data_IF_754690157523
#
_entry.id   IF_754690157523
#
_cell.length_a   1.000
_cell.length_b   1.000
_cell.length_c   1.000
_cell.angle_alpha   90.00
_cell.angle_beta   90.00
_cell.angle_gamma   90.00
#
_symmetry.space_group_name_H-M   'P 1'
#
loop_
_entity.id
_entity.type
_entity.pdbx_description
1 polymer ?
#
# COMPACT_ATOMS: atom_id res chain seq x y z
N UNK A 1 17.54 10.32 15.65
CA UNK A 1 16.81 9.26 16.52
C UNK A 1 17.79 8.59 17.38
N UNK A 2 19.17 8.40 16.90
CA UNK A 2 19.99 7.59 17.87
C UNK A 2 20.58 8.02 19.28
N UNK A 3 20.21 9.53 19.33
CA UNK A 3 20.74 9.74 21.19
C UNK A 3 18.95 9.27 22.11
N UNK A 4 18.11 9.47 21.12
CA UNK A 4 16.59 9.21 21.86
C UNK A 4 16.68 7.67 21.70
N UNK A 5 16.95 6.49 21.17
CA UNK A 5 16.96 5.11 21.58
C UNK A 5 18.06 4.95 22.53
N UNK A 6 19.36 5.32 22.71
CA UNK A 6 20.22 5.22 23.66
C UNK A 6 20.08 5.73 24.66
N UNK A 7 19.09 7.04 24.52
CA UNK A 7 18.43 7.07 26.29
C UNK A 7 17.51 6.71 26.92
N UNK A 8 16.37 6.46 26.12
CA UNK A 8 14.77 6.32 26.33
C UNK A 8 14.60 5.27 25.55
N UNK A 9 15.52 3.52 24.93
CA UNK A 9 15.26 2.47 24.45
C UNK A 9 14.82 2.07 25.25
N UNK A 10 14.84 1.32 26.15
CA UNK A 10 14.28 0.59 27.08
C UNK A 10 12.64 0.47 27.81
N UNK A 11 12.42 2.11 27.60
CA UNK A 11 10.96 2.48 28.12
C UNK A 11 10.12 2.88 26.95
N UNK A 12 11.02 2.83 25.57
CA UNK A 12 9.85 3.57 24.69
C UNK A 12 8.72 2.26 23.89
N UNK A 13 7.57 2.39 23.97
CA UNK A 13 6.18 1.19 23.89
C UNK A 13 6.47 0.92 22.62
N UNK A 14 6.45 2.42 21.59
CA UNK A 14 6.82 2.24 20.35
C UNK A 14 7.43 3.56 19.67
N UNK A 15 8.06 3.52 18.80
CA UNK A 15 8.67 4.37 17.89
C UNK A 15 7.53 5.21 16.77
N UNK A 16 7.41 6.28 16.56
CA UNK A 16 6.72 7.17 15.74
C UNK A 16 7.55 7.71 14.56
N UNK A 17 7.29 6.97 13.53
CA UNK A 17 7.82 7.41 12.01
C UNK A 17 7.24 8.21 11.12
N UNK A 18 8.17 9.04 10.28
CA UNK A 18 6.90 9.44 9.01
C UNK A 18 7.92 9.25 7.75
N UNK A 19 7.14 8.51 6.96
CA UNK A 19 8.38 8.03 6.11
C UNK A 19 7.63 8.13 4.69
N UNK A 20 8.27 8.92 3.63
CA UNK A 20 7.47 9.53 2.51
C UNK A 20 8.78 8.87 1.33
N UNK A 21 8.48 8.70 0.17
CA UNK A 21 9.37 8.48 -0.86
C UNK A 21 10.64 8.97 -0.87
N UNK A 22 10.26 10.21 -0.85
CA UNK A 22 10.98 12.07 -0.88
C UNK A 22 10.13 12.84 -1.07
N UNK A 23 11.18 13.51 -0.35
CA UNK A 23 10.73 15.06 -0.51
C UNK A 23 10.18 15.87 -1.95
N UNK A 24 11.03 16.02 -3.17
CA UNK A 24 11.44 16.38 -4.45
C UNK A 24 11.22 14.86 -5.23
N UNK A 25 9.90 13.86 -5.71
CA UNK A 25 10.15 12.95 -6.23
C UNK A 25 10.37 13.33 -7.97
N UNK A 26 11.34 12.14 -8.05
CA UNK A 26 12.16 11.94 -9.62
C UNK A 26 11.15 12.29 -10.98
N UNK A 27 12.24 12.81 -11.78
CA UNK A 27 11.10 13.16 -13.23
C UNK A 27 10.32 12.01 -13.57
N UNK A 28 9.49 12.36 -14.55
CA UNK A 28 8.29 11.68 -14.71
C UNK A 28 8.89 10.83 -15.88
N UNK A 29 10.26 9.82 -15.72
CA UNK A 29 10.52 8.43 -16.54
C UNK A 29 10.23 7.53 -16.28
N UNK A 30 10.48 6.35 -17.10
CA UNK A 30 10.14 5.07 -16.83
C UNK A 30 11.00 4.54 -15.22
N UNK A 31 12.20 5.12 -15.53
CA UNK A 31 13.36 5.33 -14.18
C UNK A 31 12.79 5.77 -13.57
N UNK A 32 12.24 6.75 -13.14
CA UNK A 32 11.44 7.68 -12.23
C UNK A 32 10.76 7.20 -11.32
N UNK A 33 9.39 6.35 -12.14
CA UNK A 33 8.40 5.53 -11.60
C UNK A 33 8.90 4.18 -11.45
N UNK A 34 9.89 3.79 -11.64
CA UNK A 34 10.42 2.37 -11.02
C UNK A 34 10.84 2.63 -9.62
N UNK A 35 12.11 3.50 -9.46
CA UNK A 35 12.17 3.76 -8.27
C UNK A 35 11.15 4.32 -6.64
N UNK A 36 9.98 5.17 -7.42
CA UNK A 36 8.77 4.99 -7.01
C UNK A 36 8.25 3.44 -6.66
N UNK A 37 7.94 2.72 -7.30
CA UNK A 37 7.19 1.79 -7.26
C UNK A 37 7.97 0.73 -6.66
N UNK A 38 9.42 0.62 -6.13
CA UNK A 38 9.96 -0.12 -5.48
C UNK A 38 10.09 0.50 -4.23
N UNK A 39 9.66 1.38 -3.97
CA UNK A 39 9.87 1.82 -2.32
C UNK A 39 9.41 1.09 -1.71
N UNK A 40 8.09 0.89 -1.28
CA UNK A 40 8.14 -0.18 -0.42
C UNK A 40 9.24 -1.44 0.10
N UNK A 41 9.73 -2.05 -1.33
CA UNK A 41 11.21 -3.16 -0.71
C UNK A 41 12.01 -2.71 -0.46
N UNK A 42 12.42 -0.75 -0.99
CA UNK A 42 13.83 -0.54 -0.77
C UNK A 42 14.02 -0.20 0.35
N UNK A 43 13.20 1.49 0.41
CA UNK A 43 13.29 2.58 1.41
C UNK A 43 12.66 1.34 2.78
N UNK A 44 11.63 1.19 2.74
CA UNK A 44 11.05 0.23 3.73
C UNK A 44 12.18 -0.66 4.87
N UNK A 45 12.57 -1.49 4.39
CA UNK A 45 13.51 -2.59 4.41
C UNK A 45 14.75 -1.86 4.64
N UNK A 46 15.15 -0.75 4.28
CA UNK A 46 16.31 0.24 4.38
C UNK A 46 16.15 0.83 6.25
N UNK A 47 14.98 1.40 6.32
CA UNK A 47 14.61 1.54 7.73
C UNK A 47 14.70 0.63 8.53
N UNK A 48 13.85 -0.68 8.63
CA UNK A 48 13.57 -1.45 9.46
C UNK A 48 15.68 -2.14 10.16
N UNK A 49 16.30 -1.96 8.61
CA UNK A 49 17.91 -2.35 8.84
C UNK A 49 18.58 -1.12 9.71
N UNK A 50 18.54 0.16 9.25
CA UNK A 50 18.72 0.86 10.24
C UNK A 50 18.23 1.40 11.25
N UNK A 51 17.08 0.89 11.57
CA UNK A 51 16.30 0.79 13.04
C UNK A 51 17.13 -0.27 14.09
N UNK A 52 17.25 -1.20 13.38
CA UNK A 52 18.20 -2.37 14.22
C UNK A 52 19.37 -1.79 14.45
N UNK A 53 19.95 -1.47 13.35
CA UNK A 53 21.34 -0.90 13.57
C UNK A 53 21.64 -0.16 14.71
N UNK A 54 20.52 0.90 15.00
CA UNK A 54 20.40 1.70 16.04
C UNK A 54 20.38 1.33 17.38
N UNK A 55 19.77 0.19 17.32
CA UNK A 55 19.21 -0.18 18.83
C UNK A 55 20.28 -0.99 19.18
N UNK A 56 20.82 -1.87 17.86
CA UNK A 56 22.35 -2.88 18.41
C UNK A 56 23.25 -1.88 18.86
N UNK A 57 23.51 -0.61 18.48
CA UNK A 57 24.63 0.27 19.00
C UNK A 57 24.27 0.91 19.98
N UNK A 58 22.97 1.09 20.38
CA UNK A 58 22.56 1.08 21.75
C UNK A 58 22.38 0.10 22.86
N UNK A 59 23.11 -1.10 22.64
CA UNK A 59 22.72 -2.30 23.42
C UNK A 59 21.52 -2.78 23.76
N UNK A 60 20.89 -2.64 22.87
CA UNK A 60 19.63 -3.17 23.03
C UNK A 60 18.88 -4.65 22.20
N UNK A 61 18.57 -5.68 22.91
CA UNK A 61 18.42 -6.73 22.80
C UNK A 61 16.78 -6.35 21.92
N UNK A 62 15.99 -6.04 22.44
CA UNK A 62 14.54 -6.01 21.55
C UNK A 62 14.61 -5.33 20.72
N UNK A 63 13.80 -5.33 19.52
CA UNK A 63 12.97 -4.31 19.23
C UNK A 63 12.39 -3.47 19.36
N UNK A 64 12.43 -2.27 18.88
CA UNK A 64 11.51 -1.22 19.27
C UNK A 64 10.32 -1.44 18.26
N UNK A 65 8.57 -1.88 18.39
CA UNK A 65 7.66 -1.85 17.54
C UNK A 65 7.61 0.10 17.34
N UNK A 66 7.18 -0.08 15.99
CA UNK A 66 7.09 0.91 14.95
C UNK A 66 5.39 1.01 14.44
N UNK A 67 5.28 2.49 14.76
CA UNK A 67 3.83 3.12 14.14
C UNK A 67 4.27 3.86 12.73
N UNK A 68 3.58 3.67 11.79
CA UNK A 68 4.40 4.83 10.92
C UNK A 68 3.48 5.75 10.63
N UNK A 69 2.96 6.96 11.65
CA UNK A 69 2.15 7.09 11.18
C UNK A 69 1.80 8.48 10.76
N UNK A 70 2.69 8.58 9.36
CA UNK A 70 2.31 9.07 7.98
C UNK A 70 3.44 8.66 7.04
N UNK A 71 2.52 8.15 6.07
CA UNK A 71 3.55 7.78 4.45
C UNK A 71 2.98 7.92 3.59
N UNK A 72 3.13 8.65 2.22
CA UNK A 72 2.55 8.34 0.92
C UNK A 72 4.16 9.01 0.24
N UNK A 73 3.78 9.08 -1.29
CA UNK A 73 4.53 9.72 -2.32
C UNK A 73 5.42 10.86 -1.65
N UNK A 74 4.72 11.76 -1.27
CA UNK A 74 5.86 12.85 -0.67
C UNK A 74 5.45 13.61 0.24
N UNK A 75 6.26 14.52 1.35
CA UNK A 75 5.46 15.41 2.85
C UNK A 75 5.19 16.80 1.39
N UNK A 76 6.09 17.35 0.51
CA UNK A 76 5.70 18.44 -0.41
C UNK A 76 4.49 18.17 -1.44
N UNK A 77 3.51 18.31 -1.31
CA UNK A 77 2.03 18.83 -2.30
C UNK A 77 2.40 19.71 -2.96
N UNK A 78 3.21 20.42 -2.72
CA UNK A 78 2.96 21.71 -3.09
C UNK A 78 3.93 22.32 -4.33
N UNK A 79 4.08 21.74 -5.26
CA UNK A 79 4.23 21.82 -6.68
C UNK A 79 3.34 21.21 -7.06
N UNK A 80 2.91 21.74 -8.19
CA UNK A 80 1.58 21.43 -9.07
C UNK A 80 1.96 20.24 -9.85
N UNK A 81 3.19 19.89 -10.11
CA UNK A 81 3.93 18.56 -10.84
C UNK A 81 3.92 17.09 -9.50
N UNK A 82 3.60 17.76 -8.22
CA UNK A 82 3.87 16.72 -6.91
C UNK A 82 2.47 16.35 -6.59
N UNK A 83 1.43 17.00 -7.26
CA UNK A 83 -0.13 17.24 -6.32
C UNK A 83 -0.89 16.35 -7.63
N UNK A 84 0.05 16.91 -8.65
CA UNK A 84 -1.18 15.86 -9.62
C UNK A 84 -0.32 14.00 -9.65
N UNK A 85 0.65 13.43 -8.86
CA UNK A 85 0.86 12.39 -9.03
C UNK A 85 -0.02 11.97 -7.66
N UNK A 86 0.16 12.49 -6.68
CA UNK A 86 -0.75 11.72 -5.26
C UNK A 86 -2.08 11.93 -5.85
N UNK A 87 -2.54 12.05 -6.70
CA UNK A 87 -3.91 11.89 -7.04
C UNK A 87 -4.09 10.58 -8.25
N UNK A 88 -2.60 10.63 -8.31
CA UNK A 88 -2.64 9.19 -9.56
C UNK A 88 -2.63 7.60 -8.44
N UNK A 89 -3.09 6.55 -9.41
CA UNK A 89 -2.61 5.07 -9.58
C UNK A 89 -1.39 4.85 -9.21
N UNK A 90 -0.46 5.62 -9.13
CA UNK A 90 0.71 5.45 -8.96
C UNK A 90 1.19 5.38 -7.48
N UNK A 91 0.22 7.07 -6.55
CA UNK A 91 0.34 6.64 -5.55
C UNK A 91 -0.68 5.77 -4.51
N UNK A 92 -1.68 5.20 -5.44
CA UNK A 92 -2.20 3.77 -4.85
C UNK A 92 -1.52 2.58 -5.03
N UNK A 93 -0.95 2.29 -5.88
CA UNK A 93 -0.21 1.71 -6.30
C UNK A 93 1.69 1.28 -4.86
N UNK A 94 2.07 2.46 -4.48
CA UNK A 94 2.97 3.23 -4.17
C UNK A 94 2.33 2.20 -2.35
N UNK A 95 1.32 3.45 -2.34
CA UNK A 95 0.78 3.33 -0.70
C UNK A 95 0.31 1.89 -0.32
N UNK A 96 -0.48 1.51 -1.13
CA UNK A 96 -0.90 -0.14 -1.04
C UNK A 96 -0.19 -1.02 -0.75
N UNK A 97 1.06 -1.12 -1.55
CA UNK A 97 1.88 -2.22 -1.69
C UNK A 97 3.09 -1.85 -0.23
N UNK A 98 3.37 -0.46 0.56
CA UNK A 98 3.62 -0.04 1.84
C UNK A 98 2.55 -0.99 2.65
N UNK A 99 1.43 -0.75 2.61
CA UNK A 99 0.77 -1.44 3.99
C UNK A 99 1.15 -2.98 4.20
N UNK A 100 1.32 -3.98 2.67
CA UNK A 100 1.86 -5.22 3.03
C UNK A 100 3.51 -5.32 2.87
N UNK A 101 3.84 -4.18 2.95
CA UNK A 101 5.42 -4.46 2.93
C UNK A 101 5.80 -4.28 5.02
N UNK A 102 4.61 -3.43 5.36
CA UNK A 102 4.86 -2.99 6.64
C UNK A 102 4.08 -4.52 7.40
N UNK A 103 3.28 -5.03 6.62
CA UNK A 103 2.00 -6.30 7.52
C UNK A 103 2.98 -7.29 7.38
N UNK A 104 3.87 -7.30 6.58
CA UNK A 104 4.87 -8.48 6.73
C UNK A 104 6.15 -8.62 7.54
N UNK A 105 6.17 -7.89 7.99
CA UNK A 105 7.46 -7.10 8.93
C UNK A 105 6.89 -6.96 10.07
N UNK A 106 7.10 -7.85 11.21
CA UNK A 106 6.68 -8.22 12.54
C UNK A 106 6.38 -6.58 13.45
N UNK A 107 7.77 -5.91 12.90
CA UNK A 107 8.65 -4.98 13.73
C UNK A 107 7.20 -3.61 13.32
N UNK A 108 6.52 -3.42 12.31
CA UNK A 108 5.75 -2.23 11.97
C UNK A 108 4.11 -2.58 13.07
N UNK A 109 3.24 -1.99 13.90
CA UNK A 109 2.65 -2.21 14.80
C UNK A 109 1.28 -1.58 14.20
N UNK A 110 1.41 -0.64 13.07
CA UNK A 110 0.24 0.43 12.26
C UNK A 110 0.96 0.95 11.22
N UNK A 111 -0.15 2.37 10.53
CA UNK A 111 0.89 2.95 9.25
C UNK A 111 -0.87 3.74 9.68
N UNK A 112 -0.38 5.16 9.08
CA UNK A 112 -1.27 6.18 8.51
C UNK A 112 -1.29 6.46 7.41
N UNK A 113 -1.82 6.51 6.88
CA UNK A 113 -1.55 7.17 5.10
C UNK A 113 -1.29 8.68 5.04
N UNK A 114 -0.44 9.81 5.24
CA UNK A 114 -1.32 11.08 5.15
C UNK A 114 -1.83 11.71 3.58
N UNK A 115 -2.93 11.80 3.77
CA UNK A 115 -4.17 12.28 4.83
C UNK A 115 -5.73 11.50 4.39
N UNK A 116 -6.45 11.84 5.02
CA UNK A 116 -7.78 10.95 4.58
C UNK A 116 -8.68 12.15 3.51
N UNK A 117 -8.82 13.18 3.37
CA UNK A 117 -9.18 14.55 2.88
C UNK A 117 -8.03 15.30 2.47
N UNK A 118 -8.54 16.13 1.41
CA UNK A 118 -8.39 17.09 0.81
C UNK A 118 -8.22 18.75 2.04
N UNK A 119 -6.75 19.05 2.25
CA UNK A 119 -7.16 20.02 3.17
C UNK A 119 -6.53 21.05 2.19
N UNK A 120 -7.98 22.31 2.52
CA UNK A 120 -7.71 23.25 1.61
C UNK A 120 -7.02 24.47 1.99
N UNK A 121 -6.43 23.96 3.44
CA UNK A 121 -5.58 25.47 3.87
C UNK A 121 -3.92 24.93 3.65
N UNK A 122 -3.70 23.66 2.83
CA UNK A 122 -2.40 23.12 2.70
C UNK A 122 -2.17 23.64 0.90
N UNK A 123 -3.62 23.33 0.46
CA UNK A 123 -3.91 24.03 -1.06
C UNK A 123 -3.17 22.75 -1.81
N UNK A 124 -3.47 21.67 -1.27
CA UNK A 124 -2.69 20.34 -1.69
C UNK A 124 -3.91 18.97 -1.83
N UNK A 125 -3.68 18.41 -2.62
CA UNK A 125 -4.34 17.33 -2.61
C UNK A 125 -3.67 16.00 -2.06
N UNK A 126 -3.48 15.66 -0.66
CA UNK A 126 -2.64 14.94 0.00
C UNK A 126 -3.77 13.52 0.06
N UNK A 127 -5.02 13.89 0.42
CA UNK A 127 -6.37 13.30 0.59
C UNK A 127 -6.64 11.57 -0.16
N UNK A 128 -6.90 10.94 0.42
CA UNK A 128 -7.90 9.98 0.07
C UNK A 128 -9.27 10.49 -0.90
N UNK A 129 -9.84 11.06 -0.40
CA UNK A 129 -10.80 11.89 -0.26
C UNK A 129 -10.79 13.19 -1.04
N UNK A 130 -11.69 14.01 -2.00
CA UNK A 130 -11.20 15.46 -2.46
C UNK A 130 -12.59 15.96 -2.18
N UNK A 131 -13.37 17.28 -2.62
CA UNK A 131 -14.40 17.87 -2.74
C UNK A 131 -14.42 18.68 -3.44
N UNK A 132 -16.02 18.84 -4.37
CA UNK A 132 -15.85 19.10 -5.83
C UNK A 132 -16.63 21.20 -5.09
N UNK A 133 -16.64 20.98 -3.87
CA UNK A 133 -17.55 22.36 -3.49
C UNK A 133 -16.66 22.46 -2.19
N UNK A 134 -16.80 23.61 -1.81
CA UNK A 134 -16.40 24.47 -0.16
C UNK A 134 -16.94 24.15 0.97
N UNK A 135 -18.24 23.12 0.98
CA UNK A 135 -18.70 22.88 2.11
C UNK A 135 -19.08 21.37 2.15
N UNK A 136 -17.37 20.61 1.26
CA UNK A 136 -17.57 19.24 1.76
C UNK A 136 -18.62 18.68 1.86
N UNK A 137 -19.68 19.08 0.67
CA UNK A 137 -20.55 17.93 0.14
C UNK A 137 -20.86 17.28 -0.57
N UNK A 138 -20.16 18.01 -1.71
CA UNK A 138 -20.02 16.61 -2.59
C UNK A 138 -18.68 15.97 -2.81
N UNK A 139 -18.28 14.96 -2.17
CA UNK A 139 -17.35 13.86 -2.21
C UNK A 139 -17.06 13.36 -3.24
N UNK A 140 -15.26 13.01 -3.57
CA UNK A 140 -14.80 12.35 -4.39
C UNK A 140 -13.58 11.15 -3.87
N UNK A 141 -13.24 10.09 -4.67
CA UNK A 141 -12.63 9.36 -3.98
C UNK A 141 -11.23 9.25 -4.89
N UNK A 142 -10.16 9.52 -4.45
CA UNK A 142 -8.65 9.24 -5.58
C UNK A 142 -8.40 7.76 -5.59
N UNK A 143 -7.50 7.44 -6.40
CA UNK A 143 -6.95 6.07 -6.72
C UNK A 143 -6.50 5.94 -5.30
N UNK A 144 -5.84 6.43 -4.04
CA UNK A 144 -5.56 5.64 -3.30
C UNK A 144 -6.24 5.27 -2.03
N UNK A 145 -7.96 5.86 -1.98
CA UNK A 145 -9.08 5.62 -1.54
C UNK A 145 -9.05 4.28 -1.46
N UNK A 146 -9.26 3.35 -2.87
CA UNK A 146 -9.52 2.08 -3.42
C UNK A 146 -8.15 1.10 -3.35
N UNK A 147 -7.16 1.86 -2.67
CA UNK A 147 -5.83 0.25 -2.37
C UNK A 147 -6.45 0.14 -1.28
N UNK A 148 -6.83 0.95 -0.11
CA UNK A 148 -7.34 1.00 1.04
C UNK A 148 -8.46 0.22 1.42
N UNK A 149 -9.85 0.28 0.21
CA UNK A 149 -10.52 -0.44 0.53
C UNK A 149 -10.49 -2.27 0.03
N UNK A 150 -8.94 -2.38 -0.63
CA UNK A 150 -8.75 -3.62 -0.94
C UNK A 150 -8.56 -4.10 0.02
N UNK A 151 -7.31 -3.50 1.17
CA UNK A 151 -7.05 -4.01 1.92
C UNK A 151 -8.15 -4.31 3.19
N UNK A 152 -8.57 -3.46 3.82
CA UNK A 152 -10.11 -3.77 4.10
C UNK A 152 -11.17 -4.97 3.92
N UNK A 153 -11.23 -5.01 2.47
CA UNK A 153 -11.50 -6.87 2.06
C UNK A 153 -10.43 -8.00 2.65
N UNK A 154 -9.29 -7.70 2.11
CA UNK A 154 -8.30 -8.53 2.84
C UNK A 154 -7.97 -8.96 4.33
N UNK A 155 -8.56 -8.34 5.05
CA UNK A 155 -8.72 -8.53 6.45
C UNK A 155 -7.34 -8.37 7.01
N UNK A 156 -7.39 -8.94 8.37
CA UNK A 156 -6.51 -8.46 9.32
C UNK A 156 -5.07 -9.96 9.51
N UNK A 157 -5.17 -10.75 8.82
CA UNK A 157 -4.61 -12.06 9.44
C UNK A 157 -3.09 -12.03 7.63
N UNK A 158 -2.01 -11.36 8.41
CA UNK A 158 -0.44 -11.99 7.26
C UNK A 158 -0.61 -13.14 7.49
N UNK A 159 -0.49 -14.12 6.47
CA UNK A 159 0.32 -15.28 5.85
C UNK A 159 1.82 -15.14 5.30
N UNK A 160 2.47 -16.39 5.49
CA UNK A 160 3.75 -16.27 4.67
C UNK A 160 3.21 -17.05 3.11
N UNK A 161 4.15 -16.25 2.48
CA UNK A 161 3.97 -16.50 0.83
C UNK A 161 5.09 -16.71 0.22
N UNK A 162 5.27 -17.80 -0.84
CA UNK A 162 6.43 -17.49 -1.81
C UNK A 162 6.01 -17.48 -3.03
N UNK A 163 7.08 -16.21 -3.60
CA UNK A 163 6.35 -15.69 -5.06
C UNK A 163 7.78 -15.71 -5.87
N UNK A 164 7.67 -16.37 -7.07
CA UNK A 164 9.11 -16.53 -8.21
C UNK A 164 8.94 -14.82 -8.54
N UNK A 165 8.49 -14.16 -8.39
CA UNK A 165 7.87 -12.49 -9.27
C UNK A 165 8.94 -11.41 -8.19
N UNK A 166 10.08 -10.55 -8.87
CA UNK A 166 10.77 -9.92 -8.32
C UNK A 166 9.81 -8.72 -7.59
N UNK A 167 9.28 -8.90 -6.24
CA UNK A 167 8.54 -7.69 -5.32
C UNK A 167 8.96 -6.16 -5.63
N UNK A 168 10.31 -5.56 -5.88
CA UNK A 168 10.43 -4.65 -5.87
C UNK A 168 10.50 -4.15 -7.54
N UNK A 169 10.36 -4.88 -8.79
CA UNK A 169 10.04 -4.44 -10.21
C UNK A 169 9.20 -5.20 -10.55
N UNK A 170 8.48 -6.28 -10.08
CA UNK A 170 7.34 -6.83 -11.11
C UNK A 170 6.05 -7.07 -10.14
N UNK A 171 5.78 -7.92 -9.50
CA UNK A 171 4.69 -8.23 -8.35
C UNK A 171 4.64 -8.52 -7.22
N UNK A 172 3.93 -7.60 -6.68
CA UNK A 172 4.42 -7.36 -5.06
C UNK A 172 3.25 -8.65 -4.59
N UNK A 173 3.01 -9.90 -3.65
CA UNK A 173 2.40 -10.97 -3.56
C UNK A 173 1.99 -10.98 -1.96
N UNK A 174 0.92 -10.37 -1.23
CA UNK A 174 1.23 -11.05 -0.01
C UNK A 174 -0.45 -11.67 0.39
N UNK A 175 -0.38 -13.01 0.94
CA UNK A 175 -1.10 -14.16 1.74
C UNK A 175 -1.79 -13.39 2.88
N UNK A 176 -3.05 -13.70 3.05
CA UNK A 176 -3.50 -13.52 4.47
C UNK A 176 -4.50 -14.33 4.66
N UNK A 177 -5.40 -14.59 5.86
CA UNK A 177 -6.85 -15.34 6.11
C UNK A 177 -7.93 -14.20 6.60
N UNK A 178 -9.09 -14.35 6.07
CA UNK A 178 -10.27 -13.61 6.75
C UNK A 178 -11.35 -14.95 6.60
N UNK A 179 -11.84 -15.42 8.16
CA UNK A 179 -12.70 -15.93 8.03
C UNK A 179 -12.83 -16.93 7.29
N UNK A 180 -11.88 -17.92 7.46
CA UNK A 180 -11.29 -19.42 6.78
C UNK A 180 -11.25 -18.90 5.24
N UNK A 181 -11.07 -18.19 4.91
CA UNK A 181 -10.20 -17.97 3.71
C UNK A 181 -9.03 -17.23 3.40
N UNK A 182 -8.69 -17.83 2.40
CA UNK A 182 -6.66 -17.60 1.81
C UNK A 182 -7.37 -16.56 1.27
N UNK A 183 -6.35 -15.42 1.35
CA UNK A 183 -6.85 -13.94 0.78
C UNK A 183 -5.38 -13.61 0.16
N UNK A 184 -5.07 -13.29 -0.85
CA UNK A 184 -4.42 -13.20 -1.92
C UNK A 184 -4.74 -11.78 -2.31
N UNK A 185 -3.66 -10.46 -1.91
CA UNK A 185 -3.32 -9.19 -2.73
C UNK A 185 -1.76 -9.23 -3.43
N UNK A 186 -2.22 -8.95 -4.84
CA UNK A 186 -1.57 -8.61 -6.01
C UNK A 186 -1.42 -6.94 -6.11
N UNK A 187 -0.02 -6.90 -6.30
CA UNK A 187 -0.12 -5.29 -6.88
C UNK A 187 1.12 -5.62 -8.11
N UNK A 188 0.62 -4.99 -9.49
CA UNK A 188 1.14 -5.42 -10.72
C UNK A 188 2.08 -3.99 -10.87
N UNK A 189 3.42 -3.89 -10.95
CA UNK A 189 3.92 -2.68 -11.18
C UNK A 189 4.40 -2.57 -12.43
N UNK A 190 3.83 -3.19 -13.22
CA UNK A 190 4.38 -3.53 -14.78
C UNK A 190 3.10 -3.09 -15.51
N UNK A 191 3.77 -2.50 -16.61
CA UNK A 191 2.56 -2.02 -18.09
C UNK A 191 1.82 -3.55 -18.71
N UNK A 192 2.27 -4.66 -18.01
CA UNK A 192 2.34 -5.98 -18.98
C UNK A 192 1.05 -6.83 -17.82
N UNK A 193 0.28 -7.66 -18.36
CA UNK A 193 -0.34 -8.34 -17.96
C UNK A 193 0.60 -9.81 -17.72
N UNK A 194 0.36 -9.90 -16.43
CA UNK A 194 1.26 -11.14 -15.81
C UNK A 194 0.28 -12.37 -15.55
N UNK A 195 0.49 -13.95 -15.69
CA UNK A 195 -0.11 -14.89 -15.29
C UNK A 195 0.44 -15.28 -14.28
N UNK A 196 0.09 -16.26 -13.25
CA UNK A 196 0.81 -17.54 -12.34
C UNK A 196 -0.34 -18.47 -11.86
N UNK A 197 0.42 -19.51 -11.31
CA UNK A 197 -0.47 -20.29 -11.24
C UNK A 197 -0.36 -19.86 -9.41
N UNK A 198 -1.17 -20.56 -8.99
CA UNK A 198 -1.48 -20.32 -7.58
C UNK A 198 -1.61 -21.42 -6.81
N UNK A 199 -1.12 -22.13 -5.89
CA UNK A 199 -1.22 -23.22 -4.99
C UNK A 199 -1.36 -22.75 -4.00
N UNK A 200 -2.20 -23.50 -2.95
CA UNK A 200 -2.49 -23.42 -1.56
C UNK A 200 -1.68 -24.71 -0.98
N UNK A 201 -1.19 -24.64 0.44
CA UNK A 201 -0.36 -25.86 0.90
C UNK A 201 -1.43 -26.42 1.69
N UNK A 202 -1.73 -27.31 1.27
CA UNK A 202 -2.74 -28.67 2.07
C UNK A 202 -4.10 -28.41 1.67
N UNK A 203 -4.54 -27.19 0.55
CA UNK A 203 -5.63 -27.03 0.25
C UNK A 203 -6.21 -26.83 -1.57
N UNK A 204 -7.41 -27.57 -1.43
CA UNK A 204 -7.37 -27.28 -3.14
C UNK A 204 -8.74 -26.02 -3.81
N UNK A 205 -7.72 -25.50 -4.63
CA UNK A 205 -8.65 -23.83 -4.84
C UNK A 205 -10.04 -24.34 -5.66
N UNK A 206 -11.11 -24.15 -4.96
CA UNK A 206 -12.42 -24.43 -5.69
C UNK A 206 -13.38 -23.30 -6.28
N UNK A 207 -13.04 -22.38 -6.30
CA UNK A 207 -13.49 -20.77 -6.29
C UNK A 207 -12.48 -19.93 -6.08
N UNK A 208 -12.42 -18.65 -7.19
CA UNK A 208 -11.68 -17.34 -6.47
C UNK A 208 -13.07 -16.72 -6.65
N UNK A 209 -12.79 -15.24 -5.51
CA UNK A 209 -13.85 -14.20 -6.14
C UNK A 209 -12.20 -13.35 -5.86
N UNK A 210 -12.66 -12.32 -6.82
CA UNK A 210 -11.56 -11.42 -7.08
C UNK A 210 -12.25 -9.77 -6.86
N UNK A 211 -11.27 -8.75 -6.30
CA UNK A 211 -11.70 -7.63 -6.46
C UNK A 211 -10.67 -7.15 -7.00
N UNK A 212 -10.46 -6.24 -7.89
CA UNK A 212 -9.88 -5.34 -9.02
C UNK A 212 -9.73 -3.88 -9.06
N UNK A 213 -8.37 -3.64 -8.68
CA UNK A 213 -7.99 -1.65 -8.98
C UNK A 213 -7.09 -1.63 -10.39
N UNK A 214 -7.94 -1.60 -10.90
CA UNK A 214 -6.99 -1.51 -12.42
C UNK A 214 -7.44 0.22 -13.53
N UNK A 215 -6.11 0.38 -13.99
CA UNK A 215 -6.05 1.29 -14.73
C UNK A 215 -5.20 1.28 -16.23
N UNK A 216 -5.35 2.00 -17.16
CA UNK A 216 -4.55 1.75 -18.22
C UNK A 216 -3.17 2.14 -18.31
N UNK A 217 -2.82 2.94 -17.27
CA UNK A 217 -1.64 3.75 -17.03
C UNK A 217 -1.21 4.05 -15.21
N UNK A 218 -0.63 3.87 -15.21
CA UNK A 218 0.04 4.53 -13.35
C UNK A 218 -0.50 5.79 -13.47
N UNK A 219 -0.39 6.83 -14.19
CA UNK A 219 -1.43 8.07 -14.24
C UNK A 219 -2.74 8.38 -14.25
N UNK A 220 -3.19 7.36 -14.26
CA UNK A 220 -4.84 7.32 -14.56
C UNK A 220 -5.29 8.13 -12.94
N UNK A 221 -6.07 9.02 -13.08
CA UNK A 221 -6.89 9.31 -11.93
C UNK A 221 -8.06 9.18 -11.86
N UNK A 222 -8.56 8.32 -12.85
CA UNK A 222 -9.66 7.57 -13.13
C UNK A 222 -10.04 6.44 -13.24
N UNK A 223 -8.81 5.08 -12.48
CA UNK A 223 -8.80 3.81 -12.50
C UNK A 223 -10.10 3.27 -12.57
N UNK A 224 -10.64 2.43 -12.29
CA UNK A 224 -12.09 1.30 -11.74
C UNK A 224 -11.45 0.98 -10.76
N UNK A 225 -12.60 0.22 -10.31
CA UNK A 225 -12.68 -0.60 -9.62
C UNK A 225 -14.02 -1.64 -9.50
N UNK A 226 -13.44 -3.21 -9.79
CA UNK A 226 -14.30 -3.58 -10.47
C UNK A 226 -14.83 -3.73 -11.60
N UNK A 227 -14.48 -2.84 -12.46
CA UNK A 227 -14.87 -1.77 -13.57
C UNK A 227 -15.43 -1.22 -13.66
N UNK A 228 -15.59 -0.24 -12.54
CA UNK A 228 -16.62 1.06 -12.77
C UNK A 228 -15.70 1.53 -12.26
N UNK A 229 -15.99 2.54 -13.38
CA UNK A 229 -14.73 4.06 -12.94
C UNK A 229 -15.15 4.97 -11.47
N UNK A 230 -16.67 4.99 -11.36
CA UNK A 230 -17.18 5.82 -10.30
C UNK A 230 -18.64 5.08 -9.55
N UNK A 231 -17.90 3.71 -8.78
CA UNK A 231 -18.89 3.03 -8.06
C UNK A 231 -19.46 3.73 -6.56
N UNK A 232 -20.47 3.35 -6.54
CA UNK A 232 -21.28 3.96 -4.95
C UNK A 232 -19.85 3.58 -4.06
N UNK A 233 -20.57 4.90 -3.12
CA UNK A 233 -19.59 5.29 -1.66
C UNK A 233 -19.30 3.79 -0.99
N UNK A 234 -20.16 2.85 -0.91
CA UNK A 234 -20.16 1.66 -0.27
C UNK A 234 -20.17 0.18 -1.17
N UNK A 235 -19.52 0.46 -2.65
CA UNK A 235 -19.30 0.05 -3.64
C UNK A 235 -20.36 -1.57 -3.72
N UNK A 236 -21.25 -0.92 -3.48
CA UNK A 236 -22.35 -1.81 -3.95
C UNK A 236 -22.73 -2.21 -5.48
N UNK A 237 -22.42 -1.43 -6.04
CA UNK A 237 -22.78 -1.37 -7.90
C UNK A 237 -21.27 -1.74 -8.61
N UNK A 238 -20.61 -2.24 -7.93
CA UNK A 238 -19.12 -2.42 -8.27
C UNK A 238 -18.35 -3.76 -7.37
N UNK A 239 -19.49 -4.99 -7.57
CA UNK A 239 -19.12 -6.34 -7.21
C UNK A 239 -17.87 -7.29 -7.77
N UNK A 240 -16.91 -7.80 -7.28
CA UNK A 240 -16.07 -8.59 -7.52
C UNK A 240 -16.65 -9.22 -8.83
N UNK A 241 -15.37 -9.95 -9.24
CA UNK A 241 -15.99 -11.44 -10.33
C UNK A 241 -15.83 -12.54 -9.32
N UNK A 242 -16.76 -13.77 -9.33
CA UNK A 242 -16.65 -14.68 -9.03
C UNK A 242 -16.28 -15.86 -9.71
N UNK A 243 -15.42 -16.60 -10.15
CA UNK A 243 -14.87 -18.01 -10.93
C UNK A 243 -15.27 -19.18 -10.41
N UNK A 244 -15.78 -20.36 -10.42
CA UNK A 244 -16.06 -21.76 -10.39
C UNK A 244 -14.86 -22.07 -11.12
N UNK A 245 -13.66 -22.76 -10.69
CA UNK A 245 -12.36 -23.17 -11.17
C UNK A 245 -13.06 -25.05 -11.18
N UNK A 246 -13.25 -25.41 -10.63
CA UNK A 246 -13.94 -26.94 -10.30
C UNK A 246 -13.03 -27.90 -9.38
N UNK A 247 -13.39 -28.52 -8.69
CA UNK A 247 -12.71 -29.74 -7.92
C UNK A 247 -12.78 -30.41 -9.07
N UNK A 248 -11.63 -30.48 -9.76
CA UNK A 248 -11.43 -32.00 -10.57
C UNK A 248 -11.28 -32.87 -9.86
N UNK A 249 -11.90 -34.23 -9.70
CA UNK A 249 -11.91 -34.98 -8.56
C UNK A 249 -10.72 -35.54 -8.93
N UNK A 250 -9.68 -35.79 -8.32
CA UNK A 250 -8.07 -36.69 -9.05
C UNK A 250 -8.94 -38.13 -8.17
#
# INVERSE_FOLDING_TARGET
MQPLITYAGDRIDFMVVHEYYSYEPPPNTAEGNATILAFPQTKLTALDSWLRGMELAAGMSRRIPVLVSEYGLTPSGWEEREGKRISQMMNALLTGDSVGQMAVNERYIGSNQFTMSYDQWFGNEFGMMGFKDENYSDAYRYPTYYAMALWKRFGPSIKNVTSSFDKAASLSVYAGEKNGKTMLMVFNKTDKARSASISVDGATILSEHADTFAGSAIHDTLPTFNGKVVPADDLSDAPGTTTDIGGQAS
#
